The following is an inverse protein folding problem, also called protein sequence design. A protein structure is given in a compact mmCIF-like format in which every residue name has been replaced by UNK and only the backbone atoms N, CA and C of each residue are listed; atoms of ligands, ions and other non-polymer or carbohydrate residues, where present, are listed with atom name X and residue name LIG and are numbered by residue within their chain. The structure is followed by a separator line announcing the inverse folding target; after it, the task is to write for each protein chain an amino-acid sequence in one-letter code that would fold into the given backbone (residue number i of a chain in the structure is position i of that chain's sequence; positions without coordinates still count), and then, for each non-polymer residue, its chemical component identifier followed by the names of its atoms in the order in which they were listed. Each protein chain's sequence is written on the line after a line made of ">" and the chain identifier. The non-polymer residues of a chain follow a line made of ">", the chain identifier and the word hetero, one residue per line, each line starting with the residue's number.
data_IF_477032348460
#
_entry.id   IF_477032348460
#
_cell.length_a   1.000
_cell.length_b   1.000
_cell.length_c   1.000
_cell.angle_alpha   90.00
_cell.angle_beta   90.00
_cell.angle_gamma   90.00
#
_symmetry.space_group_name_H-M   'P 1'
#
loop_
_entity.id
_entity.type
_entity.pdbx_description
1 polymer ?
#
# COMPACT_ATOMS: atom_id res chain seq x y z
N UNK A 1 42.56 -70.65 19.02
CA UNK A 1 40.86 -71.35 19.08
C UNK A 1 40.98 -71.34 17.45
N UNK A 2 40.35 -72.64 16.56
CA UNK A 2 40.16 -73.52 15.92
C UNK A 2 39.42 -72.33 13.94
N UNK A 3 40.19 -72.53 13.08
CA UNK A 3 40.18 -71.66 12.37
C UNK A 3 38.68 -71.88 11.03
N UNK A 4 38.52 -71.82 9.96
CA UNK A 4 37.70 -70.94 8.86
C UNK A 4 37.14 -71.75 8.03
N UNK A 5 36.28 -71.28 7.00
CA UNK A 5 36.69 -70.84 5.23
C UNK A 5 35.09 -69.73 5.13
N UNK A 6 35.64 -68.97 4.01
CA UNK A 6 36.26 -69.36 2.65
C UNK A 6 35.80 -67.92 1.64
N UNK A 7 36.89 -67.62 0.46
CA UNK A 7 36.50 -67.96 -1.02
C UNK A 7 35.48 -67.89 -1.57
N UNK A 8 35.72 -66.82 -3.09
CA UNK A 8 35.90 -66.98 -3.95
C UNK A 8 35.81 -65.42 -4.99
N UNK A 9 37.40 -65.34 -6.05
CA UNK A 9 37.10 -64.11 -6.66
C UNK A 9 36.19 -65.27 -8.06
N UNK A 10 35.98 -64.96 -8.97
CA UNK A 10 35.77 -65.19 -10.28
C UNK A 10 34.85 -64.43 -11.17
N UNK A 11 35.16 -64.30 -12.41
CA UNK A 11 34.79 -64.47 -13.51
C UNK A 11 33.85 -63.71 -14.35
N UNK A 12 34.53 -62.54 -15.07
CA UNK A 12 34.03 -61.62 -16.52
C UNK A 12 33.48 -62.64 -17.33
N UNK A 13 32.03 -62.67 -17.62
CA UNK A 13 31.42 -63.34 -18.92
C UNK A 13 30.79 -61.86 -19.26
N UNK A 14 31.69 -61.91 -20.68
CA UNK A 14 30.98 -61.47 -21.74
C UNK A 14 29.22 -62.07 -22.14
N UNK A 15 28.06 -61.32 -22.46
CA UNK A 15 27.11 -61.60 -23.68
C UNK A 15 26.51 -61.07 -24.00
N UNK A 16 26.63 -60.88 -25.51
CA UNK A 16 25.79 -60.67 -26.39
C UNK A 16 24.69 -58.83 -26.69
N UNK A 17 25.78 -58.59 -27.03
CA UNK A 17 24.98 -57.36 -27.90
C UNK A 17 24.00 -57.58 -28.74
N UNK A 18 22.46 -57.43 -28.03
CA UNK A 18 20.89 -57.24 -29.40
C UNK A 18 20.57 -55.83 -29.15
N UNK A 19 21.37 -55.12 -30.32
CA UNK A 19 20.33 -53.82 -30.73
C UNK A 19 19.20 -54.68 -31.37
N UNK A 20 17.84 -53.80 -30.23
CA UNK A 20 16.57 -53.27 -30.24
C UNK A 20 16.71 -52.07 -30.60
N UNK A 21 16.29 -51.75 -31.96
CA UNK A 21 16.19 -50.43 -32.57
C UNK A 21 15.06 -49.81 -31.91
N UNK A 22 15.03 -48.42 -31.58
CA UNK A 22 14.03 -47.77 -31.35
C UNK A 22 12.78 -47.17 -32.75
N UNK A 23 12.34 -47.25 -32.92
CA UNK A 23 11.43 -46.87 -34.23
C UNK A 23 10.94 -45.12 -34.01
N UNK A 24 11.10 -44.83 -35.08
CA UNK A 24 11.25 -43.37 -35.49
C UNK A 24 10.09 -43.09 -35.53
N UNK A 25 9.16 -42.07 -34.51
CA UNK A 25 7.75 -41.53 -34.95
C UNK A 25 8.48 -40.17 -34.29
N UNK A 26 8.42 -39.38 -35.37
CA UNK A 26 8.78 -38.05 -35.71
C UNK A 26 7.89 -36.86 -34.81
N UNK A 27 7.69 -36.61 -33.62
CA UNK A 27 6.93 -35.37 -33.00
C UNK A 27 7.64 -34.04 -33.66
N UNK A 28 7.37 -33.47 -34.51
CA UNK A 28 7.22 -32.38 -35.00
C UNK A 28 8.30 -31.26 -33.58
N UNK A 29 9.22 -30.89 -33.43
CA UNK A 29 9.39 -29.79 -32.17
C UNK A 29 8.08 -28.55 -32.86
N UNK A 30 8.02 -27.90 -31.32
CA UNK A 30 6.74 -26.81 -31.30
C UNK A 30 8.21 -25.66 -32.17
N UNK A 31 7.36 -24.97 -33.36
CA UNK A 31 8.22 -24.18 -34.11
C UNK A 31 8.74 -22.95 -32.83
N UNK A 32 10.36 -22.80 -32.79
CA UNK A 32 10.43 -21.09 -32.11
C UNK A 32 10.08 -20.33 -32.38
N UNK A 33 9.19 -19.65 -31.47
CA UNK A 33 8.75 -18.19 -31.82
C UNK A 33 9.92 -17.68 -31.56
N UNK A 34 10.44 -16.95 -32.90
CA UNK A 34 11.60 -15.71 -33.27
C UNK A 34 11.52 -14.35 -32.08
N UNK A 35 11.85 -14.92 -30.72
CA UNK A 35 12.21 -13.82 -29.68
C UNK A 35 12.90 -12.77 -30.81
N UNK A 36 11.79 -11.44 -31.13
CA UNK A 36 12.09 -10.65 -32.17
C UNK A 36 13.92 -9.61 -30.97
N UNK A 37 14.52 -9.74 -30.81
CA UNK A 37 15.45 -8.99 -30.78
C UNK A 37 15.10 -7.42 -30.47
N UNK A 38 14.69 -7.13 -29.90
CA UNK A 38 14.56 -5.57 -29.47
C UNK A 38 15.86 -5.01 -29.78
N UNK A 39 16.36 -3.84 -29.95
CA UNK A 39 16.94 -3.25 -30.06
C UNK A 39 16.98 -2.95 -28.76
N UNK A 40 18.78 -2.72 -27.73
CA UNK A 40 18.87 -2.51 -26.27
C UNK A 40 18.32 -1.01 -26.71
N UNK A 41 17.31 -0.76 -25.05
CA UNK A 41 17.08 0.61 -25.11
C UNK A 41 18.05 1.70 -25.27
N UNK A 42 18.19 2.69 -25.85
CA UNK A 42 18.87 3.54 -25.37
C UNK A 42 18.78 4.00 -24.61
N UNK A 43 19.26 4.40 -23.53
CA UNK A 43 19.76 5.55 -22.39
C UNK A 43 18.80 6.19 -21.98
N UNK A 44 17.19 5.87 -21.13
CA UNK A 44 16.69 7.18 -21.51
C UNK A 44 17.10 8.09 -20.63
N UNK A 45 17.96 8.97 -21.70
CA UNK A 45 18.37 10.25 -20.76
C UNK A 45 16.78 10.85 -20.15
N UNK A 46 17.12 10.89 -18.79
CA UNK A 46 16.34 11.88 -17.76
C UNK A 46 16.18 13.40 -18.46
N UNK A 47 14.75 13.80 -18.69
CA UNK A 47 14.86 15.27 -19.15
C UNK A 47 15.56 16.24 -18.31
N UNK A 48 15.73 17.42 -18.70
CA UNK A 48 16.47 18.27 -18.05
C UNK A 48 15.67 19.39 -16.98
N UNK A 49 14.91 18.09 -15.57
CA UNK A 49 14.18 18.01 -14.63
C UNK A 49 14.72 19.34 -13.68
N UNK A 50 13.47 20.42 -13.20
CA UNK A 50 14.08 21.24 -12.40
C UNK A 50 13.71 21.11 -10.72
N UNK A 51 12.77 19.52 -10.67
CA UNK A 51 12.56 18.80 -9.39
C UNK A 51 12.85 17.33 -9.40
N UNK A 52 12.43 16.59 -8.73
CA UNK A 52 12.34 15.46 -8.35
C UNK A 52 10.51 15.04 -8.82
N UNK A 53 9.57 16.06 -8.42
CA UNK A 53 8.54 15.94 -8.78
C UNK A 53 8.47 16.15 -10.32
N UNK A 54 9.18 16.81 -11.08
CA UNK A 54 9.09 16.80 -13.10
C UNK A 54 9.59 15.36 -13.10
N UNK A 55 10.56 14.62 -12.16
CA UNK A 55 10.89 13.30 -13.01
C UNK A 55 9.39 12.59 -12.91
N UNK A 56 9.15 12.50 -10.99
CA UNK A 56 7.59 11.84 -11.02
C UNK A 56 6.93 11.88 -11.77
N UNK A 57 6.47 13.12 -12.16
CA UNK A 57 5.74 13.59 -13.44
C UNK A 57 5.77 13.05 -14.92
N UNK A 58 7.39 12.50 -15.00
CA UNK A 58 7.40 12.05 -16.50
C UNK A 58 7.70 10.38 -16.24
N UNK A 59 7.57 10.23 -14.94
CA UNK A 59 6.95 8.64 -14.72
C UNK A 59 5.85 7.93 -14.96
N UNK A 60 5.28 8.92 -13.97
CA UNK A 60 3.19 8.58 -13.97
C UNK A 60 2.81 8.54 -15.62
N UNK A 61 3.52 10.00 -16.57
CA UNK A 61 3.18 9.91 -17.84
C UNK A 61 3.89 8.63 -18.86
N UNK A 62 4.25 7.89 -18.50
CA UNK A 62 5.42 7.05 -19.41
C UNK A 62 4.19 5.79 -18.67
N UNK A 63 3.69 5.44 -20.35
CA UNK A 63 2.70 3.97 -20.70
C UNK A 63 3.11 2.79 -20.69
N UNK A 64 4.80 2.93 -21.58
CA UNK A 64 5.10 1.65 -21.12
C UNK A 64 5.50 1.22 -20.00
N UNK A 65 5.15 -0.17 -19.59
CA UNK A 65 5.70 -0.26 -18.13
C UNK A 65 7.05 -1.01 -17.95
N UNK A 66 7.98 -1.40 -19.20
CA UNK A 66 9.36 -1.27 -19.55
C UNK A 66 9.91 -0.13 -19.45
N UNK A 67 9.59 0.70 -19.82
CA UNK A 67 10.37 2.44 -20.22
C UNK A 67 10.15 3.31 -18.99
N UNK A 68 8.59 2.31 -18.14
CA UNK A 68 8.14 3.15 -16.54
C UNK A 68 9.27 2.54 -15.71
N UNK A 69 10.00 1.55 -15.64
CA UNK A 69 10.82 1.13 -14.63
C UNK A 69 11.74 1.40 -15.32
N UNK A 70 12.46 1.47 -16.68
CA UNK A 70 13.80 2.10 -16.59
C UNK A 70 14.00 3.52 -16.44
N UNK A 71 12.74 4.26 -16.50
CA UNK A 71 12.76 5.75 -15.96
C UNK A 71 12.71 6.20 -14.61
N UNK A 72 12.42 4.69 -13.93
CA UNK A 72 12.33 4.94 -12.64
C UNK A 72 13.53 4.90 -12.13
N UNK A 73 14.48 4.26 -12.46
CA UNK A 73 15.99 3.74 -12.47
C UNK A 73 16.77 4.71 -12.65
N UNK A 74 16.37 5.69 -13.75
CA UNK A 74 17.13 6.79 -13.90
C UNK A 74 17.07 8.03 -13.16
N UNK A 75 15.96 8.35 -12.48
CA UNK A 75 15.27 9.24 -11.94
C UNK A 75 15.73 9.31 -10.39
N UNK A 76 16.04 8.01 -9.66
CA UNK A 76 16.39 7.60 -8.71
C UNK A 76 18.14 7.36 -8.16
N UNK A 77 18.98 7.34 -9.46
CA UNK A 77 20.09 7.98 -10.19
C UNK A 77 20.24 9.36 -9.97
N UNK A 78 19.25 10.15 -10.71
CA UNK A 78 19.36 11.19 -10.79
C UNK A 78 19.43 12.01 -9.11
N UNK A 79 18.00 11.52 -8.84
CA UNK A 79 18.22 11.84 -6.80
C UNK A 79 19.23 11.51 -5.78
N UNK A 80 19.56 10.87 -6.31
CA UNK A 80 21.26 9.74 -5.03
C UNK A 80 22.33 10.99 -5.12
N UNK A 81 22.47 11.42 -6.91
CA UNK A 81 23.11 12.82 -7.35
C UNK A 81 23.46 14.05 -6.28
N UNK A 82 21.96 13.93 -5.75
CA UNK A 82 22.11 15.07 -4.97
C UNK A 82 21.59 16.32 -5.47
N UNK A 83 21.71 16.32 -6.93
CA UNK A 83 21.84 17.99 -7.58
C UNK A 83 20.46 18.79 -7.23
N UNK A 84 19.45 17.43 -7.42
CA UNK A 84 17.47 17.78 -7.78
C UNK A 84 17.03 18.41 -6.13
N UNK A 85 16.40 19.45 -6.22
CA UNK A 85 15.48 20.06 -5.37
C UNK A 85 14.41 18.91 -5.33
N UNK A 86 13.42 18.71 -3.81
CA UNK A 86 12.22 17.52 -3.90
C UNK A 86 11.09 18.45 -4.71
N UNK A 87 11.04 19.30 -4.75
CA UNK A 87 9.74 19.87 -4.98
C UNK A 87 9.89 21.23 -5.73
N UNK A 88 9.27 22.04 -6.30
CA UNK A 88 9.93 23.63 -7.70
C UNK A 88 9.91 24.21 -6.45
N UNK A 89 10.33 25.07 -6.87
CA UNK A 89 10.66 26.15 -5.66
C UNK A 89 9.85 27.42 -5.37
N UNK A 90 9.01 27.76 -6.10
CA UNK A 90 8.03 28.44 -6.03
C UNK A 90 6.82 27.95 -5.63
N UNK A 91 5.69 28.83 -5.74
CA UNK A 91 4.31 28.34 -5.54
C UNK A 91 3.50 28.16 -7.03
N UNK A 92 4.21 28.95 -8.17
CA UNK A 92 3.41 28.69 -9.30
C UNK A 92 3.74 27.84 -10.07
N UNK A 93 5.09 27.30 -9.55
CA UNK A 93 5.50 25.93 -10.21
C UNK A 93 5.03 24.57 -9.77
N UNK A 94 4.90 24.85 -8.24
CA UNK A 94 4.25 23.99 -7.82
C UNK A 94 2.77 23.67 -8.05
N UNK A 95 2.01 24.84 -8.12
CA UNK A 95 0.58 24.71 -8.48
C UNK A 95 0.46 24.09 -10.14
N UNK A 96 1.32 24.38 -10.69
CA UNK A 96 1.66 24.17 -12.24
C UNK A 96 2.07 22.26 -12.54
N UNK A 97 2.45 22.65 -11.33
CA UNK A 97 3.11 20.70 -11.22
C UNK A 97 2.04 19.70 -11.03
N UNK A 98 1.54 20.11 -9.74
CA UNK A 98 0.13 19.54 -9.27
C UNK A 98 -0.92 19.39 -10.15
N UNK A 99 -1.18 20.74 -11.56
CA UNK A 99 -2.24 20.28 -12.25
C UNK A 99 -2.08 19.51 -12.97
N UNK A 100 -0.40 19.25 -13.21
CA UNK A 100 -0.09 17.82 -14.09
C UNK A 100 0.32 16.81 -13.67
N UNK A 101 -0.12 16.36 -12.16
CA UNK A 101 -0.26 15.07 -11.60
C UNK A 101 -1.44 14.45 -11.74
N UNK A 102 -1.72 12.88 -13.13
CA UNK A 102 -3.00 12.40 -13.64
C UNK A 102 -3.64 11.75 -12.65
N UNK A 103 -4.99 12.51 -12.69
CA UNK A 103 -6.09 11.15 -11.54
C UNK A 103 -5.79 9.72 -11.71
N UNK A 104 -5.27 8.92 -13.01
CA UNK A 104 -4.58 8.12 -13.21
C UNK A 104 -3.41 7.58 -14.11
N UNK A 105 -2.56 6.93 -13.64
CA UNK A 105 -0.96 6.63 -14.70
C UNK A 105 -1.12 6.56 -15.78
N UNK A 106 -0.28 6.74 -16.84
CA UNK A 106 -0.35 6.51 -18.02
C UNK A 106 -0.35 4.98 -18.29
N UNK A 107 -0.81 3.97 -18.95
CA UNK A 107 -0.69 2.70 -19.60
C UNK A 107 -1.22 2.85 -20.78
N UNK A 108 -0.45 1.95 -21.52
CA UNK A 108 -0.44 1.64 -22.69
C UNK A 108 -1.36 0.86 -23.81
N UNK A 109 -2.16 1.64 -24.08
CA UNK A 109 -3.37 0.76 -24.50
C UNK A 109 -3.20 -0.42 -24.97
N UNK A 110 -4.11 -2.12 -24.20
CA UNK A 110 -3.73 -3.35 -24.23
C UNK A 110 -2.50 -4.37 -24.07
N UNK A 111 -2.24 -3.08 -23.10
CA UNK A 111 -0.86 -3.55 -22.01
C UNK A 111 -0.98 -4.96 -21.57
N UNK A 112 -2.64 -4.23 -20.82
CA UNK A 112 -3.53 -5.76 -19.61
C UNK A 112 -4.49 -5.13 -19.89
N UNK A 113 -5.73 -6.19 -19.79
CA UNK A 113 -7.30 -6.36 -19.96
C UNK A 113 -7.24 -5.97 -18.45
N UNK A 114 -7.89 -5.34 -18.30
CA UNK A 114 -8.64 -4.60 -16.41
C UNK A 114 -10.05 -5.34 -16.71
N UNK A 115 -10.58 -6.53 -15.72
CA UNK A 115 -11.73 -6.82 -15.47
C UNK A 115 -12.21 -6.42 -14.00
N UNK A 116 -13.58 -7.18 -13.47
CA UNK A 116 -13.50 -7.19 -12.16
C UNK A 116 -12.70 -8.20 -11.34
N UNK A 117 -12.71 -7.78 -9.87
CA UNK A 117 -11.58 -8.56 -9.24
C UNK A 117 -12.32 -10.07 -9.12
N UNK A 118 -13.70 -10.50 -9.32
CA UNK A 118 -14.08 -11.83 -9.11
C UNK A 118 -13.74 -12.70 -10.09
N UNK A 119 -14.04 -11.91 -11.34
CA UNK A 119 -13.78 -12.13 -13.44
C UNK A 119 -12.15 -12.28 -13.14
N UNK A 120 -11.31 -11.78 -12.33
CA UNK A 120 -9.69 -11.79 -12.32
C UNK A 120 -9.68 -13.26 -11.75
N UNK A 121 -9.93 -13.37 -10.23
CA UNK A 121 -9.55 -14.81 -9.44
C UNK A 121 -10.28 -16.24 -10.22
N UNK A 122 -11.20 -16.14 -10.91
CA UNK A 122 -11.61 -17.02 -11.55
C UNK A 122 -10.59 -17.45 -12.85
N UNK A 123 -9.98 -16.73 -13.77
CA UNK A 123 -9.40 -16.55 -14.61
C UNK A 123 -8.06 -16.98 -14.81
N UNK A 124 -7.25 -16.25 -13.35
CA UNK A 124 -5.99 -16.52 -13.16
C UNK A 124 -5.74 -17.40 -12.15
N UNK A 125 -5.74 -18.70 -12.80
CA UNK A 125 -5.03 -19.99 -12.19
C UNK A 125 -4.06 -20.50 -12.28
N UNK A 126 -2.61 -20.94 -11.22
CA UNK A 126 -1.55 -21.81 -11.51
C UNK A 126 -0.72 -21.17 -11.02
N UNK A 127 0.83 -21.55 -11.01
CA UNK A 127 1.88 -20.27 -10.58
C UNK A 127 2.00 -19.25 -11.56
N UNK A 128 2.20 -19.60 -13.03
CA UNK A 128 2.52 -18.60 -14.09
C UNK A 128 1.54 -17.32 -14.15
N UNK A 129 0.17 -17.51 -13.59
CA UNK A 129 -0.85 -16.74 -13.06
C UNK A 129 -0.47 -15.60 -11.82
N UNK A 130 -0.01 -16.62 -11.10
CA UNK A 130 -0.12 -16.31 -9.92
C UNK A 130 1.36 -15.14 -10.13
N UNK A 131 2.46 -15.68 -10.80
CA UNK A 131 3.54 -14.43 -11.06
C UNK A 131 3.18 -13.42 -11.91
N UNK A 132 2.75 -13.87 -13.17
CA UNK A 132 1.93 -12.67 -13.46
C UNK A 132 1.52 -11.38 -12.73
N UNK A 133 0.35 -12.02 -12.15
CA UNK A 133 -0.42 -10.80 -10.76
C UNK A 133 0.92 -10.45 -10.02
N UNK A 134 1.53 -10.86 -9.60
CA UNK A 134 2.80 -10.09 -9.04
C UNK A 134 3.21 -9.13 -9.94
N UNK A 135 3.83 -9.43 -10.91
CA UNK A 135 4.23 -8.52 -11.92
C UNK A 135 3.41 -7.30 -12.17
N UNK A 136 2.66 -7.40 -12.22
CA UNK A 136 1.08 -6.59 -12.13
C UNK A 136 1.27 -5.45 -10.88
N UNK A 137 1.08 -6.15 -9.98
CA UNK A 137 1.48 -5.26 -8.53
C UNK A 137 2.17 -4.22 -8.62
N UNK A 138 4.18 -4.81 -8.73
CA UNK A 138 4.96 -4.22 -9.01
C UNK A 138 4.96 -2.77 -9.88
N UNK A 139 4.40 -3.02 -10.89
CA UNK A 139 4.15 -1.92 -11.82
C UNK A 139 2.84 -0.75 -11.21
N UNK A 140 2.47 -1.33 -10.76
CA UNK A 140 1.91 -0.38 -9.53
C UNK A 140 2.23 -0.25 -8.77
N UNK A 141 2.87 -0.76 -7.86
CA UNK A 141 3.75 -0.19 -6.92
C UNK A 141 5.12 0.77 -7.11
N UNK A 142 5.91 0.67 -8.35
CA UNK A 142 6.16 1.85 -9.19
C UNK A 142 5.09 3.14 -8.98
N UNK A 143 4.16 3.12 -9.64
CA UNK A 143 2.99 4.38 -9.55
C UNK A 143 2.42 4.82 -8.68
N UNK A 144 2.34 3.85 -7.18
CA UNK A 144 1.93 4.40 -5.76
C UNK A 144 3.36 5.06 -5.07
N UNK A 145 4.52 4.83 -5.47
CA UNK A 145 5.73 5.64 -4.91
C UNK A 145 5.82 7.25 -5.29
N UNK A 146 5.66 6.83 -7.01
CA UNK A 146 5.78 7.72 -7.99
C UNK A 146 4.60 9.29 -7.74
N UNK A 147 3.42 8.61 -7.54
CA UNK A 147 2.28 9.66 -7.13
C UNK A 147 2.47 10.03 -5.66
N UNK A 148 2.68 9.54 -4.64
CA UNK A 148 3.42 10.26 -3.32
C UNK A 148 4.34 10.98 -3.56
N UNK A 149 5.48 10.91 -4.64
CA UNK A 149 6.22 12.17 -4.57
C UNK A 149 5.85 13.22 -5.24
N UNK A 150 4.80 13.47 -6.67
CA UNK A 150 4.56 14.07 -7.30
C UNK A 150 3.33 14.97 -6.86
N UNK A 151 2.36 14.10 -5.86
CA UNK A 151 1.11 15.10 -5.53
C UNK A 151 1.27 15.40 -3.97
N UNK A 152 2.41 14.99 -3.73
CA UNK A 152 2.98 15.93 -2.15
C UNK A 152 3.68 16.38 -2.28
N UNK A 153 4.67 16.08 -2.82
CA UNK A 153 5.60 17.43 -3.14
C UNK A 153 5.47 18.73 -4.28
N UNK A 154 4.04 18.49 -4.68
CA UNK A 154 3.77 19.66 -5.52
C UNK A 154 2.39 20.08 -4.69
N UNK A 155 1.55 19.62 -3.44
CA UNK A 155 0.96 20.19 -2.93
C UNK A 155 1.31 21.22 -1.71
N UNK A 156 1.36 22.45 -2.12
CA UNK A 156 1.57 23.62 -1.08
C UNK A 156 1.04 23.77 0.57
N UNK A 157 0.32 22.44 0.99
CA UNK A 157 -0.52 22.77 1.86
C UNK A 157 0.18 21.18 2.93
N UNK A 158 1.10 20.33 1.95
CA UNK A 158 1.53 19.54 2.31
C UNK A 158 2.99 19.64 2.33
N UNK A 159 3.74 19.59 1.04
CA UNK A 159 4.98 20.15 0.81
C UNK A 159 5.65 20.55 1.66
N UNK A 160 5.71 21.63 2.14
CA UNK A 160 6.22 22.22 3.22
C UNK A 160 6.54 21.55 4.94
N UNK A 161 6.10 20.56 4.97
CA UNK A 161 6.29 19.71 6.28
C UNK A 161 6.95 18.25 5.84
N UNK A 162 6.86 17.97 4.60
CA UNK A 162 7.70 16.78 4.65
C UNK A 162 9.24 17.15 4.04
N UNK A 163 10.44 16.68 4.63
CA UNK A 163 11.56 16.39 4.88
C UNK A 163 11.84 15.84 3.64
N UNK A 164 13.45 16.00 3.34
CA UNK A 164 13.97 15.57 2.28
C UNK A 164 14.10 13.84 2.57
N UNK A 165 14.09 13.10 3.49
CA UNK A 165 14.00 11.77 4.23
C UNK A 165 12.44 11.06 3.46
N UNK A 166 11.92 12.35 3.44
CA UNK A 166 10.08 11.49 2.93
C UNK A 166 10.35 10.75 1.08
N UNK A 167 11.15 11.90 0.45
CA UNK A 167 10.90 12.18 -0.72
C UNK A 167 12.21 10.59 -0.85
N UNK A 168 13.27 10.60 -0.38
CA UNK A 168 14.54 9.58 -0.30
C UNK A 168 14.09 8.13 0.08
N UNK A 169 12.54 7.54 0.94
CA UNK A 169 12.12 6.96 0.82
C UNK A 169 11.03 6.17 -0.09
N UNK A 170 10.49 6.99 -0.91
CA UNK A 170 9.32 7.20 -1.81
C UNK A 170 10.42 6.57 -2.70
N UNK A 171 11.36 7.55 -3.09
CA UNK A 171 12.70 7.28 -4.11
C UNK A 171 13.08 5.84 -4.30
N UNK A 172 13.40 5.04 -2.96
CA UNK A 172 13.62 3.94 -3.26
C UNK A 172 12.92 2.51 -2.95
N UNK A 173 11.34 3.22 -2.44
CA UNK A 173 10.67 2.00 -2.83
C UNK A 173 10.44 1.80 -4.53
N UNK A 174 10.25 3.18 -5.01
CA UNK A 174 9.93 2.93 -6.62
C UNK A 174 11.04 2.26 -7.40
N UNK A 175 12.34 2.55 -6.56
CA UNK A 175 13.70 1.86 -7.79
C UNK A 175 13.77 0.50 -7.21
N UNK A 176 13.14 0.21 -5.75
CA UNK A 176 13.35 -1.31 -5.57
C UNK A 176 11.91 -2.28 -6.61
N UNK A 177 10.74 -1.42 -6.46
CA UNK A 177 9.45 -2.14 -7.41
C UNK A 177 9.99 -2.36 -8.59
N UNK A 178 10.55 -0.77 -9.36
CA UNK A 178 10.84 -1.14 -10.98
C UNK A 178 11.77 -2.18 -11.23
N UNK A 179 12.69 -2.49 -10.08
CA UNK A 179 13.91 -4.17 -9.93
C UNK A 179 12.50 -5.08 -9.75
N UNK A 180 11.93 -5.24 -8.86
CA UNK A 180 10.92 -6.62 -8.57
C UNK A 180 10.17 -6.56 -10.21
N UNK A 181 9.49 -5.90 -10.51
CA UNK A 181 8.65 -5.99 -11.95
C UNK A 181 9.36 -6.25 -12.84
N UNK A 182 10.95 -6.16 -13.23
CA UNK A 182 11.65 -6.43 -14.02
C UNK A 182 12.32 -8.10 -13.86
N UNK A 183 12.33 -8.19 -12.55
CA UNK A 183 13.22 -9.90 -12.28
C UNK A 183 11.84 -10.63 -12.29
N UNK A 184 10.58 -10.29 -12.12
CA UNK A 184 9.38 -11.11 -11.88
C UNK A 184 8.73 -11.37 -13.27
N UNK A 185 8.76 -9.97 -14.41
CA UNK A 185 9.07 -10.24 -15.60
C UNK A 185 9.70 -11.42 -16.76
N UNK A 186 10.92 -11.03 -16.00
CA UNK A 186 12.29 -11.83 -16.62
C UNK A 186 11.53 -13.63 -16.94
N UNK A 187 11.26 -13.97 -15.31
CA UNK A 187 10.99 -14.97 -14.24
C UNK A 187 9.20 -15.72 -15.59
N UNK A 188 8.67 -14.65 -15.92
CA UNK A 188 7.45 -14.93 -16.34
C UNK A 188 7.78 -15.15 -17.59
N UNK A 189 8.39 -14.59 -18.31
CA UNK A 189 8.68 -14.94 -19.72
C UNK A 189 9.68 -16.30 -19.98
N UNK A 190 10.55 -16.47 -18.81
CA UNK A 190 11.06 -17.95 -18.98
C UNK A 190 9.85 -19.25 -18.54
N UNK A 191 9.13 -18.67 -17.82
CA UNK A 191 7.91 -19.87 -17.91
C UNK A 191 6.95 -19.99 -18.83
N UNK A 192 7.48 -19.42 -20.17
CA UNK A 192 6.81 -19.45 -21.14
C UNK A 192 5.32 -18.49 -21.59
N UNK A 193 5.33 -17.29 -20.64
CA UNK A 193 4.21 -16.45 -21.01
C UNK A 193 4.72 -14.67 -20.60
N UNK A 194 4.04 -13.82 -20.57
CA UNK A 194 4.68 -12.24 -20.95
C UNK A 194 3.41 -11.57 -20.36
N UNK A 195 4.41 -10.47 -19.46
CA UNK A 195 3.09 -9.36 -18.66
C UNK A 195 1.78 -8.98 -20.00
N UNK A 196 0.55 -8.84 -19.28
CA UNK A 196 -0.59 -9.04 -20.18
C UNK A 196 -1.28 -10.18 -20.49
N UNK A 197 -0.37 -11.47 -20.23
CA UNK A 197 -1.20 -12.50 -20.92
C UNK A 197 -2.68 -12.62 -20.20
N UNK A 198 -2.39 -12.53 -18.82
CA UNK A 198 -3.98 -12.82 -17.95
C UNK A 198 -4.64 -11.41 -17.62
N UNK A 199 -5.88 -11.73 -17.31
CA UNK A 199 -6.52 -10.42 -17.07
C UNK A 199 -6.29 -10.06 -15.77
N UNK A 200 -6.22 -8.79 -15.09
CA UNK A 200 -5.81 -8.04 -13.64
C UNK A 200 -7.10 -7.38 -13.26
N UNK A 201 -7.24 -7.37 -12.23
CA UNK A 201 -8.22 -6.14 -11.56
C UNK A 201 -6.88 -4.44 -10.84
N UNK A 202 -7.56 -3.47 -10.90
CA UNK A 202 -6.90 -2.47 -10.38
C UNK A 202 -6.96 -1.69 -8.94
N UNK A 203 -7.89 -3.02 -7.95
CA UNK A 203 -8.49 -3.04 -6.35
C UNK A 203 -7.04 -1.86 -5.79
N UNK A 204 -5.80 -1.63 -6.17
CA UNK A 204 -4.57 -1.09 -5.83
C UNK A 204 -5.10 0.14 -5.87
N UNK A 205 -5.31 0.81 -7.31
CA UNK A 205 -5.11 1.66 -7.77
C UNK A 205 -6.60 2.79 -7.54
N UNK A 206 -7.86 1.82 -6.90
CA UNK A 206 -8.58 2.65 -6.79
C UNK A 206 -9.07 2.51 -5.13
N UNK A 207 -8.16 2.05 -4.23
CA UNK A 207 -8.17 2.45 -3.14
C UNK A 207 -6.89 3.86 -3.19
N UNK A 208 -5.86 4.27 -4.06
CA UNK A 208 -5.18 4.74 -4.57
C UNK A 208 -6.29 6.37 -4.75
N UNK A 209 -7.16 6.14 -5.62
CA UNK A 209 -8.09 7.39 -5.87
C UNK A 209 -8.78 7.89 -4.93
N UNK A 210 -9.45 6.93 -4.25
CA UNK A 210 -10.51 6.92 -3.41
C UNK A 210 -9.28 7.72 -2.30
N UNK A 211 -8.14 7.66 -1.77
CA UNK A 211 -7.67 8.45 -0.82
C UNK A 211 -6.52 9.87 -1.64
N UNK A 212 -6.80 10.13 -2.68
CA UNK A 212 -5.90 10.96 -3.37
C UNK A 212 -6.09 12.65 -2.56
N UNK A 213 -6.71 12.69 -1.97
CA UNK A 213 -7.27 13.83 -1.19
C UNK A 213 -6.54 13.83 0.27
N UNK A 214 -5.60 12.99 0.53
CA UNK A 214 -5.27 12.84 2.06
C UNK A 214 -3.95 12.10 1.81
N UNK A 215 -3.23 12.68 2.26
CA UNK A 215 -1.83 11.95 2.47
C UNK A 215 -2.07 10.98 3.55
N UNK A 216 -2.65 11.51 4.95
CA UNK A 216 -2.64 10.42 5.83
C UNK A 216 -3.27 9.27 5.88
N UNK A 217 -4.77 9.06 4.83
CA UNK A 217 -5.32 8.71 4.37
C UNK A 217 -4.34 7.60 3.29
N UNK A 218 -3.60 7.74 2.50
CA UNK A 218 -2.99 7.34 1.58
C UNK A 218 -1.92 6.39 1.94
N UNK A 219 -1.15 7.38 3.03
CA UNK A 219 -0.60 6.53 4.36
C UNK A 219 -1.46 5.40 4.77
N UNK A 220 -2.18 5.46 5.25
CA UNK A 220 -2.50 4.51 6.58
C UNK A 220 -3.14 3.15 4.97
N UNK A 221 -3.31 3.51 4.05
CA UNK A 221 -4.13 2.52 3.20
C UNK A 221 -3.23 2.09 2.34
N UNK A 222 -2.48 2.41 1.74
CA UNK A 222 -1.43 2.15 0.76
C UNK A 222 -0.29 1.38 1.31
N UNK A 223 0.26 2.46 1.78
CA UNK A 223 1.81 2.21 2.64
C UNK A 223 2.03 1.74 4.05
N UNK A 224 0.37 1.17 4.80
CA UNK A 224 0.73 0.50 5.78
C UNK A 224 0.20 -0.71 5.81
N UNK A 225 -1.46 -0.96 5.35
CA UNK A 225 -1.95 -1.71 5.26
C UNK A 225 -2.20 -2.97 4.23
N UNK A 226 -1.47 -2.14 2.79
CA UNK A 226 -1.44 -2.97 1.53
C UNK A 226 -0.19 -3.66 2.08
N UNK A 227 1.20 -3.23 2.23
CA UNK A 227 2.17 -3.36 2.35
C UNK A 227 2.40 -4.37 3.23
N UNK A 228 1.91 -4.34 4.02
CA UNK A 228 1.74 -5.05 5.49
C UNK A 228 0.80 -6.22 5.06
N UNK A 229 0.31 -6.03 3.94
CA UNK A 229 -0.81 -7.32 3.65
C UNK A 229 0.03 -8.16 2.69
N UNK A 230 1.40 -7.49 1.98
CA UNK A 230 2.57 -8.19 0.73
C UNK A 230 3.06 -9.19 2.42
N UNK A 231 3.99 -8.64 3.41
CA UNK A 231 4.23 -9.35 4.13
C UNK A 231 3.75 -10.58 4.93
N UNK A 232 2.62 -10.79 4.68
CA UNK A 232 1.36 -11.72 5.06
C UNK A 232 1.16 -12.79 4.16
N UNK A 233 1.50 -12.18 2.92
CA UNK A 233 0.93 -13.18 1.58
C UNK A 233 2.28 -13.75 1.47
N UNK A 234 3.33 -13.29 1.12
CA UNK A 234 4.53 -13.44 0.47
C UNK A 234 4.77 -15.17 1.09
N UNK A 235 4.90 -15.26 2.29
CA UNK A 235 5.61 -16.51 2.27
C UNK A 235 4.41 -17.97 2.09
N UNK A 236 3.14 -17.50 1.94
CA UNK A 236 2.38 -18.78 1.16
C UNK A 236 2.68 -19.08 -0.47
N UNK A 237 3.09 -17.60 -0.80
CA UNK A 237 3.14 -17.55 -2.40
C UNK A 237 4.86 -17.89 -2.45
N UNK A 238 5.70 -17.88 -1.76
CA UNK A 238 6.72 -18.72 -1.94
C UNK A 238 6.72 -19.83 -1.97
N UNK A 239 5.74 -20.39 -0.78
CA UNK A 239 5.95 -22.03 -0.41
C UNK A 239 4.99 -22.40 -1.72
N UNK A 240 4.48 -22.22 -2.39
CA UNK A 240 3.64 -22.23 -3.37
C UNK A 240 4.18 -22.20 -4.71
N UNK A 241 5.27 -21.33 -5.15
CA UNK A 241 6.27 -21.57 -6.26
C UNK A 241 7.54 -22.88 -6.36
N UNK A 242 8.09 -23.22 -4.54
CA UNK A 242 8.98 -24.25 -4.25
C UNK A 242 7.83 -25.33 -4.31
N UNK A 243 6.62 -25.68 -4.03
CA UNK A 243 5.81 -26.92 -4.37
C UNK A 243 5.46 -27.05 -5.80
N UNK A 244 5.34 -26.45 -6.51
CA UNK A 244 5.17 -26.17 -8.24
C UNK A 244 6.91 -26.22 -8.80
N UNK A 245 8.00 -26.49 -8.36
CA UNK A 245 9.35 -26.69 -8.46
C UNK A 245 10.00 -25.52 -9.02
N UNK A 246 9.30 -24.22 -9.02
CA UNK A 246 10.06 -23.04 -9.55
C UNK A 246 10.94 -22.55 -8.48
N UNK A 247 11.85 -22.83 -8.27
CA UNK A 247 12.86 -22.70 -6.76
C UNK A 247 13.87 -21.50 -7.29
N UNK A 248 13.64 -20.69 -8.48
CA UNK A 248 14.09 -19.91 -9.10
C UNK A 248 13.59 -18.65 -8.48
N UNK A 249 12.07 -18.67 -8.88
CA UNK A 249 10.94 -17.39 -8.24
C UNK A 249 10.83 -17.59 -7.05
N UNK A 250 10.75 -18.71 -6.51
CA UNK A 250 11.21 -18.69 -4.79
C UNK A 250 12.42 -18.04 -4.05
N UNK A 251 13.53 -18.24 -4.74
CA UNK A 251 14.04 -17.21 -4.08
C UNK A 251 14.75 -15.96 -4.62
N UNK A 252 14.12 -15.78 -5.42
CA UNK A 252 13.67 -14.10 -5.77
C UNK A 252 12.78 -13.18 -4.64
N UNK A 253 11.56 -14.41 -4.86
CA UNK A 253 10.44 -13.30 -3.62
C UNK A 253 10.99 -13.78 -1.93
N UNK A 254 12.39 -14.50 -1.89
CA UNK A 254 12.25 -15.23 -0.18
C UNK A 254 13.81 -13.60 0.25
N UNK A 255 14.69 -13.85 -0.97
CA UNK A 255 15.98 -13.21 -0.93
C UNK A 255 16.01 -11.51 -1.24
N UNK A 256 15.27 -11.07 -2.43
CA UNK A 256 15.19 -9.87 -2.41
C UNK A 256 13.88 -9.03 -2.36
N UNK A 257 12.42 -9.40 -2.91
CA UNK A 257 11.34 -8.90 -2.67
C UNK A 257 10.66 -8.80 -0.71
N UNK A 258 10.89 -9.76 -0.09
CA UNK A 258 10.39 -10.34 0.84
C UNK A 258 11.10 -9.12 1.79
N UNK A 259 12.73 -8.75 2.14
CA UNK A 259 12.98 -8.51 2.92
C UNK A 259 12.93 -6.56 2.69
N UNK A 260 13.02 -6.68 1.16
CA UNK A 260 12.48 -5.05 0.94
C UNK A 260 10.98 -4.67 1.10
N UNK A 261 10.28 -5.17 1.02
CA UNK A 261 8.79 -5.24 1.38
C UNK A 261 8.32 -4.67 3.28
N UNK A 262 9.76 -5.27 3.88
CA UNK A 262 9.78 -4.60 5.21
C UNK A 262 9.87 -3.32 5.13
N UNK A 263 10.75 -2.86 4.68
CA UNK A 263 11.15 -1.94 4.35
C UNK A 263 10.00 -0.41 4.10
N UNK A 264 9.34 -0.93 2.94
CA UNK A 264 8.31 -0.37 2.51
C UNK A 264 6.84 -0.20 3.37
N UNK A 265 6.71 -1.23 3.73
CA UNK A 265 5.78 -0.96 5.02
C UNK A 265 6.53 0.07 6.35
N UNK A 266 7.49 -0.03 6.72
CA UNK A 266 8.71 0.48 8.15
C UNK A 266 8.09 2.62 7.16
N UNK A 267 8.11 2.69 6.14
CA UNK A 267 8.18 3.72 5.57
C UNK A 267 6.38 4.21 5.80
N UNK A 268 5.63 3.38 5.91
CA UNK A 268 4.43 4.01 5.76
C UNK A 268 4.02 4.18 7.25
N UNK A 269 4.58 3.33 7.83
CA UNK A 269 4.25 3.83 9.79
C UNK A 269 5.07 4.55 9.96
N UNK A 270 6.21 4.71 9.48
CA UNK A 270 7.75 6.49 9.85
C UNK A 270 6.54 7.68 9.32
N UNK A 271 5.80 7.98 8.33
CA UNK A 271 5.48 9.06 7.69
C UNK A 271 4.24 8.94 8.33
N UNK A 272 3.08 8.22 8.58
CA UNK A 272 2.08 8.95 9.34
C UNK A 272 2.49 9.25 10.81
N UNK A 273 3.51 8.28 11.45
CA UNK A 273 3.88 8.73 12.60
C UNK A 273 4.86 10.55 12.60
N UNK A 274 5.46 10.61 11.54
CA UNK A 274 5.96 11.71 10.91
C UNK A 274 4.91 12.97 11.25
N UNK A 275 3.98 12.56 10.23
CA UNK A 275 2.42 14.01 10.24
C UNK A 275 2.13 13.92 11.28
N UNK A 276 1.94 13.11 12.53
CA UNK A 276 1.27 12.87 13.44
C UNK A 276 2.17 14.09 14.35
N UNK A 277 3.26 14.03 14.81
CA UNK A 277 4.41 14.38 15.47
C UNK A 277 4.76 16.12 15.36
N UNK A 278 4.82 16.21 13.74
CA UNK A 278 4.60 17.56 13.20
C UNK A 278 3.11 18.42 13.46
N UNK A 279 2.19 17.97 13.26
CA UNK A 279 1.06 18.23 14.11
C UNK A 279 1.14 18.66 14.97
N UNK A 280 1.84 18.56 16.09
CA UNK A 280 1.91 18.19 17.22
C UNK A 280 2.71 19.92 17.32
N UNK A 281 4.02 20.05 16.75
CA UNK A 281 4.90 21.04 16.83
C UNK A 281 3.96 22.29 16.52
N UNK A 282 3.75 21.75 14.94
CA UNK A 282 2.95 22.83 14.66
C UNK A 282 1.84 24.11 15.81
N UNK A 283 1.30 23.04 16.04
CA UNK A 283 -0.06 23.50 17.46
C UNK A 283 0.81 24.33 18.60
N UNK A 284 2.42 23.67 19.16
CA UNK A 284 2.80 24.48 19.96
C UNK A 284 3.27 25.96 19.31
N UNK A 285 3.63 25.87 18.65
CA UNK A 285 4.69 26.96 18.31
C UNK A 285 3.61 28.24 17.83
N UNK A 286 2.55 27.93 17.91
CA UNK A 286 1.25 28.84 17.42
C UNK A 286 1.20 28.92 18.63
N UNK A 287 0.88 28.03 19.97
CA UNK A 287 0.33 28.54 21.50
C UNK A 287 1.41 29.76 21.76
N UNK A 288 2.84 29.15 21.05
CA UNK A 288 3.64 30.14 21.94
C UNK A 288 3.88 31.79 21.02
N UNK A 289 3.38 32.00 19.58
CA UNK A 289 3.60 33.05 19.01
C UNK A 289 2.20 33.92 19.60
N UNK A 290 0.68 33.34 19.61
CA UNK A 290 -0.28 33.78 19.99
C UNK A 290 0.01 34.46 21.87
N UNK A 291 0.83 33.54 22.60
CA UNK A 291 1.46 34.32 24.28
C UNK A 291 1.91 35.44 24.19
N UNK A 292 3.04 35.60 23.14
CA UNK A 292 4.05 36.38 22.67
C UNK A 292 3.32 37.68 22.39
N UNK A 293 2.45 37.24 21.26
CA UNK A 293 1.30 38.40 20.76
C UNK A 293 0.83 38.74 22.01
N UNK A 294 0.32 37.99 23.03
CA UNK A 294 -0.66 38.99 24.03
C UNK A 294 -0.21 39.51 25.06
N UNK A 295 1.34 39.18 24.92
CA UNK A 295 1.65 39.14 26.12
C UNK A 295 2.32 40.85 26.56
N UNK A 296 1.87 41.71 25.23
CA UNK A 296 2.20 43.00 25.16
C UNK A 296 0.96 43.88 26.77
N UNK A 297 1.40 44.06 27.68
CA UNK A 297 0.57 44.85 28.92
C UNK A 297 0.13 46.19 28.14
N UNK A 298 -0.77 46.79 28.87
CA UNK A 298 -1.71 47.58 28.07
C UNK A 298 -0.92 49.04 28.88
N UNK A 299 -0.55 50.23 28.14
CA UNK A 299 -0.20 50.82 29.40
C UNK A 299 -0.81 51.60 30.37
N UNK A 300 -0.55 51.18 31.49
CA UNK A 300 -1.46 51.90 32.77
C UNK A 300 -1.98 53.35 32.35
N UNK A 301 -3.12 53.42 32.11
CA UNK A 301 -3.54 55.19 31.98
C UNK A 301 -4.43 55.13 31.32
N UNK A 302 -5.60 54.93 31.63
CA UNK A 302 -6.77 55.52 31.16
C UNK A 302 -8.04 55.12 32.30
N UNK A 303 -8.09 56.21 32.94
CA UNK A 303 -9.39 55.94 33.58
C UNK A 303 -10.59 55.88 32.83
N UNK A 304 -12.08 54.62 33.22
CA UNK A 304 -12.83 55.34 32.32
C UNK A 304 -14.04 55.47 33.43
N UNK A 305 -14.71 56.76 32.69
CA UNK A 305 -15.30 57.33 33.11
C UNK A 305 -16.85 56.93 32.98
N UNK A 306 -17.83 56.72 33.86
CA UNK A 306 -19.36 56.30 33.71
C UNK A 306 -19.79 57.49 33.11
N UNK A 307 -21.13 56.81 31.89
CA UNK A 307 -22.02 57.19 31.48
C UNK A 307 -22.93 56.14 31.12
N UNK A 308 -24.35 56.07 32.08
CA UNK A 308 -25.63 55.73 32.10
C UNK A 308 -26.31 55.99 30.89
N UNK A 309 -27.23 55.68 30.54
CA UNK A 309 -28.32 55.78 29.54
C UNK A 309 -29.15 54.28 28.75
N UNK A 310 -30.11 53.86 30.01
CA UNK A 310 -32.01 54.53 29.96
C UNK A 310 -32.24 53.60 28.76
N UNK A 311 -32.85 52.16 29.63
CA UNK A 311 -33.91 51.40 28.69
C UNK A 311 -35.32 52.02 28.55
N UNK A 312 -36.22 51.84 27.56
CA UNK A 312 -37.44 52.00 27.39
C UNK A 312 -38.11 50.75 26.40
N UNK A 313 -39.01 50.96 26.56
CA UNK A 313 -39.47 49.12 26.41
C UNK A 313 -41.06 48.97 24.81
N UNK A 314 -41.24 47.49 24.89
CA UNK A 314 -42.72 47.94 23.79
C UNK A 314 -42.61 46.84 22.52
N UNK A 315 -43.14 45.90 21.97
CA UNK A 315 -44.23 45.36 22.55
C UNK A 315 -44.37 43.48 21.88
N UNK A 316 -44.61 43.09 22.28
CA UNK A 316 -45.19 41.49 22.23
C UNK A 316 -45.78 41.31 20.36
N UNK A 317 -45.66 40.55 19.79
CA UNK A 317 -46.25 39.46 19.49
C UNK A 317 -45.77 38.16 18.20
N UNK A 318 -46.46 37.20 19.19
CA UNK A 318 -46.40 36.02 18.17
C UNK A 318 -47.92 36.18 17.59
N UNK A 319 -47.76 35.60 16.12
CA UNK A 319 -48.04 33.69 16.48
C UNK A 319 -48.05 32.53 16.03
N UNK A 320 -48.24 31.16 16.42
CA UNK A 320 -48.33 30.23 15.95
C UNK A 320 -47.86 29.45 14.47
N UNK A 321 -47.60 28.39 15.08
CA UNK A 321 -47.62 26.84 14.07
C UNK A 321 -48.44 27.04 13.10
N UNK A 322 -48.47 26.26 11.80
CA UNK A 322 -48.80 25.41 11.18
C UNK A 322 -48.09 24.13 10.10
N UNK A 323 -48.34 23.35 10.22
CA UNK A 323 -47.60 21.83 9.15
C UNK A 323 -48.40 21.69 7.68
N UNK A 324 -47.39 21.40 6.99
CA UNK A 324 -47.85 20.88 5.99
C UNK A 324 -46.22 20.23 5.56
N UNK A 325 -45.75 18.82 4.91
CA UNK A 325 -46.83 17.58 3.94
C UNK A 325 -46.18 18.12 2.87
N UNK A 326 -44.71 16.84 2.33
CA UNK A 326 -44.40 16.85 0.94
C UNK A 326 -42.77 16.08 0.85
N UNK A 327 -43.40 14.82 0.44
CA UNK A 327 -42.68 13.82 0.17
C UNK A 327 -41.44 14.34 -0.95
N UNK A 328 -40.31 13.83 -1.17
CA UNK A 328 -39.48 13.57 -2.56
C UNK A 328 -38.59 13.84 -2.50
N UNK A 329 -37.48 12.88 -2.76
CA UNK A 329 -36.18 12.41 -3.57
C UNK A 329 -35.14 12.81 -3.00
N UNK A 330 -33.81 11.72 -2.96
CA UNK A 330 -32.75 12.10 -2.10
C UNK A 330 -31.88 12.62 -2.57
N UNK A 331 -30.74 12.08 -1.79
CA UNK A 331 -29.46 13.39 -1.74
C UNK A 331 -28.62 13.18 -2.69
N UNK A 332 -28.25 13.90 -3.69
CA UNK A 332 -27.19 14.56 -4.93
C UNK A 332 -26.08 15.18 -3.70
N UNK A 333 -24.83 14.43 -3.47
CA UNK A 333 -24.30 15.40 -3.00
C UNK A 333 -23.11 15.53 -4.06
N UNK A 334 -23.42 16.64 -4.03
CA UNK A 334 -22.86 18.06 -4.63
C UNK A 334 -21.71 17.81 -4.00
N UNK A 335 -20.30 17.59 -3.88
CA UNK A 335 -19.05 18.09 -3.61
C UNK A 335 -18.88 19.43 -3.77
N UNK A 336 -19.52 20.57 -3.41
CA UNK A 336 -18.80 21.76 -3.32
C UNK A 336 -16.88 21.76 -2.92
N UNK A 337 -16.35 21.64 -3.35
CA UNK A 337 -14.58 21.83 -3.46
C UNK A 337 -14.80 23.31 -2.44
N UNK A 338 -14.83 23.83 -1.48
CA UNK A 338 -14.76 24.21 -0.08
C UNK A 338 -13.38 24.72 0.13
N UNK A 339 -12.26 25.81 0.17
CA UNK A 339 -11.47 25.69 0.79
C UNK A 339 -11.64 26.16 2.25
N UNK A 340 -12.35 25.65 3.20
CA UNK A 340 -12.59 25.34 4.11
C UNK A 340 -11.08 25.69 5.24
N UNK A 341 -10.73 27.09 5.34
CA UNK A 341 -9.83 27.15 6.69
C UNK A 341 -10.49 26.98 7.42
N UNK A 342 -10.12 25.52 8.12
CA UNK A 342 -10.27 25.12 9.61
C UNK A 342 -10.27 26.74 10.67
N UNK A 343 -10.73 27.03 11.32
CA UNK A 343 -10.95 27.84 12.12
C UNK A 343 -9.71 27.95 13.22
N UNK A 344 -8.57 26.67 13.29
CA UNK A 344 -7.51 26.72 14.06
C UNK A 344 -6.69 27.24 13.39
N UNK A 345 -6.05 27.53 12.00
CA UNK A 345 -5.46 28.06 10.88
C UNK A 345 -4.08 27.16 10.76
N UNK A 346 -4.21 25.66 11.16
CA UNK A 346 -3.71 24.62 10.84
C UNK A 346 -3.78 24.09 9.56
N UNK A 347 -3.10 23.55 8.98
CA UNK A 347 -3.63 22.22 7.91
C UNK A 347 -4.15 21.22 7.67
N UNK A 348 -5.59 20.86 7.32
CA UNK A 348 -6.53 20.11 7.76
C UNK A 348 -6.10 18.91 8.48
N UNK A 349 -4.84 18.52 7.32
CA UNK A 349 -4.64 17.12 7.94
C UNK A 349 -3.86 17.55 9.46
N UNK A 350 -3.13 18.21 9.96
CA UNK A 350 -2.78 18.74 11.32
C UNK A 350 -3.95 18.92 12.12
N UNK A 351 -5.00 19.53 11.78
CA UNK A 351 -5.97 19.49 12.59
C UNK A 351 -6.51 17.93 12.92
N UNK A 352 -6.42 17.22 12.02
CA UNK A 352 -7.08 16.16 11.81
C UNK A 352 -6.08 15.27 13.19
N UNK A 353 -5.38 15.33 12.74
CA UNK A 353 -3.77 14.41 13.86
C UNK A 353 -3.99 14.86 14.91
N UNK A 354 -4.56 15.68 15.61
CA UNK A 354 -4.62 16.41 16.57
C UNK A 354 -5.55 15.93 17.53
N UNK A 355 -6.69 15.04 16.89
CA UNK A 355 -8.14 14.96 17.68
C UNK A 355 -7.14 13.33 18.11
N UNK A 356 -6.48 12.94 18.05
CA UNK A 356 -5.75 11.38 18.13
C UNK A 356 -4.78 11.62 18.98
N UNK A 357 -4.78 10.47 20.34
CA UNK A 357 -3.66 10.31 21.29
C UNK A 357 -2.23 9.99 20.69
N UNK A 358 -2.48 9.35 19.17
CA UNK A 358 -1.30 8.74 18.94
C UNK A 358 -1.47 8.51 17.56
N UNK A 359 0.24 8.48 16.70
CA UNK A 359 -0.22 7.99 15.28
C UNK A 359 -0.97 6.51 15.04
N UNK A 360 -0.69 5.70 15.99
CA UNK A 360 -1.84 4.08 15.85
C UNK A 360 -3.37 4.67 15.86
N UNK A 361 -3.61 5.33 17.09
CA UNK A 361 -5.24 5.91 17.36
C UNK A 361 -5.85 6.81 16.05
N UNK A 362 -4.75 7.88 15.38
CA UNK A 362 -5.26 8.21 14.24
C UNK A 362 -5.69 6.89 12.83
N UNK A 363 -3.84 6.38 12.93
CA UNK A 363 -4.47 5.18 11.91
C UNK A 363 -5.31 4.51 12.22
N UNK A 364 -6.05 4.12 13.47
CA UNK A 364 -7.03 3.08 13.57
C UNK A 364 -8.79 4.14 12.89
N UNK A 365 -8.72 5.45 12.87
CA UNK A 365 -9.62 6.21 12.46
C UNK A 365 -9.43 6.24 10.89
N UNK A 366 -8.46 6.42 10.60
CA UNK A 366 -8.13 6.21 8.89
C UNK A 366 -8.73 5.13 8.38
N UNK A 367 -8.79 3.92 9.07
CA UNK A 367 -8.22 2.34 8.41
C UNK A 367 -10.15 2.28 8.48
N UNK A 368 -10.77 2.86 9.29
CA UNK A 368 -11.79 2.36 9.29
C UNK A 368 -13.10 3.06 8.76
N UNK A 369 -12.21 4.37 8.04
CA UNK A 369 -13.02 5.21 7.58
C UNK A 369 -12.75 4.87 5.97
N UNK A 370 -11.51 4.90 5.28
CA UNK A 370 -11.04 4.23 3.88
C UNK A 370 -10.86 2.97 3.38
N UNK A 371 -11.06 1.74 4.55
CA UNK A 371 -10.61 0.84 4.24
C UNK A 371 -11.65 -0.67 4.85
N UNK A 372 -11.96 -0.40 6.44
CA UNK A 372 -12.79 -1.23 6.50
C UNK A 372 -12.31 -2.01 7.45
N UNK A 373 -12.43 -3.25 7.33
CA UNK A 373 -11.55 -4.20 8.63
C UNK A 373 -10.32 -4.90 8.17
N UNK A 374 -8.92 -5.26 9.17
CA UNK A 374 -8.11 -5.69 8.40
C UNK A 374 -8.42 -7.56 9.03
N UNK A 375 -7.90 -7.93 8.15
CA UNK A 375 -8.29 -9.72 7.96
C UNK A 375 -6.89 -9.99 7.82
N UNK A 376 -6.69 -11.11 9.63
CA UNK A 376 -5.25 -12.05 9.27
C UNK A 376 -5.35 -13.12 8.50
N UNK A 377 -4.09 -14.32 8.66
CA UNK A 377 -3.41 -13.85 9.46
C UNK A 377 -2.54 -13.16 9.20
N UNK A 378 -1.97 -12.61 10.05
CA UNK A 378 -0.42 -11.24 10.39
C UNK A 378 0.79 -11.89 10.89
N UNK A 379 1.48 -11.71 10.05
CA UNK A 379 2.73 -12.35 10.30
C UNK A 379 3.44 -11.36 11.22
N UNK A 380 3.26 -11.24 12.46
CA UNK A 380 4.09 -10.21 13.64
C UNK A 380 5.11 -10.09 13.49
N UNK A 381 6.09 -11.05 13.34
CA UNK A 381 7.55 -10.56 13.12
C UNK A 381 7.85 -9.64 12.37
N UNK A 382 7.19 -10.35 10.65
CA UNK A 382 7.79 -8.99 9.60
C UNK A 382 7.00 -7.62 10.01
N UNK A 383 5.92 -7.78 10.91
CA UNK A 383 5.04 -6.44 10.81
C UNK A 383 6.00 -5.54 11.96
N UNK A 384 6.09 -6.39 13.60
CA UNK A 384 7.12 -5.59 14.42
C UNK A 384 8.80 -4.76 13.95
N UNK A 385 9.21 -5.80 12.82
CA UNK A 385 10.54 -5.37 11.99
C UNK A 385 10.30 -4.20 11.22
N UNK A 386 9.22 -3.83 10.54
CA UNK A 386 8.81 -2.37 10.20
C UNK A 386 7.92 -1.63 11.14
N UNK A 387 8.42 -1.45 12.33
CA UNK A 387 7.37 -1.08 13.29
C UNK A 387 5.77 -0.96 13.33
N UNK A 388 5.51 -1.78 12.72
CA UNK A 388 3.81 -1.96 12.64
C UNK A 388 3.59 -2.67 14.01
N UNK A 389 3.69 -2.75 15.08
CA UNK A 389 3.25 -3.38 16.07
C UNK A 389 2.01 -3.87 15.98
N UNK A 390 1.49 -4.72 17.27
CA UNK A 390 -0.08 -5.43 17.13
C UNK A 390 -1.25 -4.40 18.03
N UNK A 391 -0.78 -3.29 18.12
CA UNK A 391 -1.49 -1.88 18.43
C UNK A 391 -1.62 -1.40 17.52
N UNK A 392 -1.36 -1.38 16.52
CA UNK A 392 -1.50 -0.81 15.53
C UNK A 392 -2.31 -1.21 14.52
N UNK A 393 -2.90 -2.75 14.39
CA UNK A 393 -3.55 -3.78 13.62
C UNK A 393 -4.56 -4.69 14.52
N UNK A 394 -3.88 -5.33 15.45
CA UNK A 394 -5.53 -5.62 16.22
C UNK A 394 -6.49 -5.73 16.35
N UNK A 395 -6.78 -3.58 17.04
CA UNK A 395 -8.21 -3.70 17.30
C UNK A 395 -8.80 -3.26 16.18
N UNK A 396 -8.31 -3.75 14.67
CA UNK A 396 -9.16 -3.30 13.44
C UNK A 396 -8.99 -4.98 13.08
N UNK A 397 -9.04 -5.83 13.67
CA UNK A 397 -10.02 -7.09 13.18
C UNK A 397 -11.21 -6.95 13.43
N UNK A 398 -12.15 -7.63 12.67
CA UNK A 398 -13.47 -8.21 12.79
C UNK A 398 -13.45 -8.82 14.18
N UNK A 399 -14.59 -8.45 15.28
CA UNK A 399 -14.77 -8.73 16.36
C UNK A 399 -13.94 -8.63 17.81
N UNK A 400 -12.78 -7.69 17.13
CA UNK A 400 -11.71 -7.42 18.57
C UNK A 400 -12.66 -6.05 19.30
N UNK A 401 -13.76 -5.40 19.19
CA UNK A 401 -14.65 -4.49 19.69
C UNK A 401 -15.43 -5.18 20.45
N UNK A 402 -16.20 -6.72 20.25
CA UNK A 402 -17.09 -7.28 21.20
C UNK A 402 -16.06 -7.88 22.15
N UNK A 403 -15.27 -8.27 21.63
CA UNK A 403 -13.79 -9.06 22.86
C UNK A 403 -13.84 -8.31 23.83
N UNK A 404 -13.66 -6.55 24.04
CA UNK A 404 -13.23 -6.17 25.17
C UNK A 404 -14.39 -5.35 26.08
N UNK A 405 -15.63 -5.90 25.39
CA UNK A 405 -17.06 -5.19 26.17
C UNK A 405 -17.71 -6.57 27.44
N UNK A 406 -16.49 -7.56 27.51
CA UNK A 406 -16.83 -8.54 28.82
C UNK A 406 -16.14 -8.20 30.29
N UNK A 407 -16.76 -7.33 30.86
CA UNK A 407 -15.77 -7.84 32.48
C UNK A 407 -16.39 -8.79 32.82
N UNK A 408 -16.10 -8.68 34.16
CA UNK A 408 -16.35 -10.17 34.83
C UNK A 408 -17.94 -10.34 35.51
N UNK A 409 -18.49 -11.17 34.96
CA UNK A 409 -19.84 -11.18 35.78
C UNK A 409 -19.44 -12.42 36.69
N UNK A 410 -19.56 -12.14 37.67
CA UNK A 410 -19.71 -13.14 38.95
C UNK A 410 -20.14 -14.36 39.08
N UNK A 411 -19.47 -15.41 39.98
CA UNK A 411 -20.44 -16.69 40.16
C UNK A 411 -21.44 -17.07 40.46
N UNK A 412 -22.52 -18.06 40.03
CA UNK A 412 -23.06 -18.76 40.91
C UNK A 412 -23.32 -20.32 40.32
N UNK A 413 -23.44 -20.99 41.00
CA UNK A 413 -23.03 -23.14 40.66
C UNK A 413 -24.27 -23.62 39.97
N UNK A 414 -23.89 -24.37 39.36
CA UNK A 414 -24.88 -25.64 38.96
C UNK A 414 -23.91 -27.12 39.16
N UNK A 415 -23.95 -27.70 39.65
CA UNK A 415 -22.90 -29.19 39.73
C UNK A 415 -23.26 -30.67 39.12
N UNK A 416 -21.93 -30.75 38.62
CA UNK A 416 -22.00 -32.00 38.18
C UNK A 416 -22.57 -32.78 38.41
N UNK A 417 -23.63 -33.75 37.66
CA UNK A 417 -23.60 -35.36 37.76
C UNK A 417 -22.98 -35.88 36.08
N UNK A 418 -22.34 -37.13 35.97
CA UNK A 418 -21.68 -37.62 35.15
C UNK A 418 -23.01 -39.24 34.95
N UNK A 419 -23.25 -39.55 33.50
CA UNK A 419 -23.41 -41.13 33.39
C UNK A 419 -24.15 -41.44 32.44
N UNK A 420 -23.73 -42.16 31.28
CA UNK A 420 -23.81 -43.57 30.64
C UNK A 420 -23.20 -43.08 28.98
N UNK A 421 -23.01 -44.09 28.35
CA UNK A 421 -22.83 -44.68 27.21
C UNK A 421 -23.02 -44.45 25.71
N UNK A 422 -21.74 -45.35 25.12
CA UNK A 422 -21.20 -45.89 24.04
C UNK A 422 -22.03 -46.34 22.86
N UNK A 423 -22.21 -46.24 21.76
CA UNK A 423 -22.97 -46.48 20.48
C UNK A 423 -21.68 -46.61 18.99
N UNK A 424 -21.38 -47.63 19.28
CA UNK A 424 -20.48 -47.83 17.82
C UNK A 424 -21.38 -48.73 16.93
N UNK A 425 -20.82 -48.20 15.35
CA UNK A 425 -21.35 -49.00 14.73
C UNK A 425 -20.67 -48.51 13.22
N UNK A 426 -20.50 -49.70 12.59
CA UNK A 426 -19.71 -50.07 11.71
C UNK A 426 -20.15 -50.26 10.19
N UNK A 427 -19.50 -50.37 9.44
CA UNK A 427 -19.49 -50.08 7.79
C UNK A 427 -20.65 -51.00 7.23
N UNK A 428 -21.07 -50.56 6.16
CA UNK A 428 -21.96 -51.24 5.12
C UNK A 428 -21.26 -51.39 3.76
N UNK A 429 -20.85 -52.42 3.73
CA UNK A 429 -20.60 -53.20 2.06
C UNK A 429 -21.91 -53.99 1.57
N UNK A 430 -21.79 -53.55 0.50
CA UNK A 430 -22.12 -54.65 -0.99
C UNK A 430 -21.99 -53.93 -1.93
#
# INVERSE_FOLDING_TARGET
>A
MAPPPGATAAAAVEVGETAVAPAAGAAAAPAAVAAAERPAPSQPVAPAAASLVDLALGVLHEGDPYRKAALTAAAAAAWRAGALPAAPADAADAAAAAARVPARPARHDGAVRVVPREEAARRGRGVVATMHNLTHVENWAIDLAWDAVARWGSDPRVSPHLPRAFFCDFVAIAEDEARHFVALEARLRAAGSHYGAFPVHDTLWDAAAATAHSLPARLAIEHCCHEARGLDVLPNTIAKFRAAGDFETAALLESVVYPEEVTHCAAGVRWLSHLHAAARALARGRGQRLQEQGGSEPPEGAEEAETAGEAGPSSAAEPSSSSSGGSGEGPQHAHGGGTGSSGSGLPEWAAEALEYPSPAAWFHALVRRHYGNLKGPFNAEARAKAGFTPDWYEPLVDGAARARGSGPAGAAGAQAVPGVAAGTKDAGAR
#
